data_IF_848795749036
#
_entry.id   IF_848795749036
#
_cell.length_a   1.000
_cell.length_b   1.000
_cell.length_c   1.000
_cell.angle_alpha   90.00
_cell.angle_beta   90.00
_cell.angle_gamma   90.00
#
_symmetry.space_group_name_H-M   'P 1'
#
loop_
_entity.id
_entity.type
_entity.pdbx_description
1 polymer ?
#
# COMPACT_ATOMS: atom_id res chain seq x y z
N UNK A 1 -33.33 26.62 -8.10
CA UNK A 1 -32.78 26.05 -9.28
C UNK A 1 -32.65 25.45 -10.36
N UNK A 2 -34.01 26.08 -10.79
CA UNK A 2 -34.70 25.51 -11.98
C UNK A 2 -34.14 26.54 -13.12
N UNK A 3 -33.37 27.71 -13.38
CA UNK A 3 -32.95 28.27 -14.30
C UNK A 3 -31.80 28.55 -15.14
N UNK A 4 -31.22 26.83 -15.18
CA UNK A 4 -30.61 26.59 -15.86
C UNK A 4 -30.57 25.39 -16.85
N UNK A 5 -32.27 25.16 -17.19
CA UNK A 5 -32.44 24.46 -18.76
C UNK A 5 -32.76 25.26 -19.48
N UNK A 6 -32.17 26.78 -20.02
CA UNK A 6 -32.43 27.08 -21.09
C UNK A 6 -31.60 26.59 -22.28
N UNK A 7 -29.82 25.94 -21.95
CA UNK A 7 -29.80 25.23 -23.14
C UNK A 7 -29.41 24.07 -23.18
N UNK A 8 -30.19 23.85 -24.61
CA UNK A 8 -30.18 22.79 -24.93
C UNK A 8 -29.19 21.73 -24.66
N UNK A 9 -29.37 19.89 -24.47
CA UNK A 9 -28.28 19.05 -23.78
C UNK A 9 -27.37 18.89 -24.80
N UNK A 10 -27.49 19.10 -26.30
CA UNK A 10 -26.55 19.13 -27.08
C UNK A 10 -25.57 19.98 -27.39
N UNK A 11 -25.81 21.04 -26.91
CA UNK A 11 -25.09 22.94 -26.81
C UNK A 11 -24.14 22.64 -25.42
N UNK A 12 -24.80 21.63 -24.43
CA UNK A 12 -23.93 21.61 -22.80
C UNK A 12 -23.24 20.64 -23.69
N UNK A 13 -23.07 19.24 -24.19
CA UNK A 13 -22.48 18.37 -24.25
C UNK A 13 -21.45 18.79 -25.41
N UNK A 14 -21.63 19.79 -26.30
CA UNK A 14 -20.90 19.95 -27.53
C UNK A 14 -19.40 21.38 -26.68
N UNK A 15 -20.09 21.95 -25.59
CA UNK A 15 -19.03 22.73 -24.78
C UNK A 15 -18.43 22.07 -24.05
N UNK A 16 -18.64 21.31 -23.25
CA UNK A 16 -18.19 20.40 -22.47
C UNK A 16 -17.10 19.36 -22.87
N UNK A 17 -17.40 19.01 -24.42
CA UNK A 17 -16.32 18.25 -25.12
C UNK A 17 -15.49 19.09 -25.37
N UNK A 18 -15.74 20.50 -25.84
CA UNK A 18 -14.52 21.58 -26.13
C UNK A 18 -13.45 21.50 -25.39
N UNK A 19 -14.16 22.17 -23.74
CA UNK A 19 -13.35 22.36 -22.54
C UNK A 19 -12.67 21.13 -22.32
N UNK A 20 -12.78 20.26 -22.09
CA UNK A 20 -12.44 19.21 -21.55
C UNK A 20 -10.74 18.83 -22.71
N UNK A 21 -11.58 18.76 -24.11
CA UNK A 21 -10.68 18.50 -25.11
C UNK A 21 -9.37 19.42 -25.10
N UNK A 22 -9.40 20.63 -24.84
CA UNK A 22 -8.63 21.97 -24.46
C UNK A 22 -7.78 22.08 -23.34
N UNK A 23 -8.59 21.61 -22.24
CA UNK A 23 -7.77 21.01 -21.08
C UNK A 23 -6.80 20.04 -21.08
N UNK A 24 -6.71 19.17 -22.28
CA UNK A 24 -6.22 17.41 -22.71
C UNK A 24 -4.95 18.59 -23.27
N UNK A 25 -5.53 19.19 -24.20
CA UNK A 25 -4.55 19.82 -25.11
C UNK A 25 -3.36 21.07 -24.61
N UNK A 26 -3.61 21.32 -23.75
CA UNK A 26 -3.52 22.69 -22.97
C UNK A 26 -1.85 21.86 -21.88
N UNK A 27 -2.80 20.94 -21.62
CA UNK A 27 -1.70 19.96 -20.71
C UNK A 27 -0.62 19.76 -21.69
N UNK A 28 -0.82 18.84 -22.95
CA UNK A 28 0.36 18.32 -23.60
C UNK A 28 0.98 19.58 -24.49
N UNK A 29 0.59 20.64 -24.23
CA UNK A 29 1.86 21.86 -24.88
C UNK A 29 2.33 22.14 -23.40
N UNK A 30 2.04 22.19 -22.48
CA UNK A 30 2.95 22.25 -20.86
C UNK A 30 3.94 21.04 -21.11
N UNK A 31 3.55 20.07 -21.26
CA UNK A 31 4.49 18.88 -21.20
C UNK A 31 5.76 18.91 -22.25
N UNK A 32 5.23 19.40 -23.30
CA UNK A 32 6.20 19.45 -24.63
C UNK A 32 6.76 21.15 -24.43
N UNK A 33 6.72 21.66 -23.88
CA UNK A 33 7.45 23.08 -23.58
C UNK A 33 8.81 23.01 -23.22
N UNK A 34 8.97 21.90 -22.67
CA UNK A 34 9.99 21.65 -21.27
C UNK A 34 11.22 20.78 -22.65
N UNK A 35 10.83 20.28 -23.78
CA UNK A 35 11.47 19.67 -24.59
C UNK A 35 11.96 20.48 -25.37
N UNK A 36 13.65 20.09 -25.92
CA UNK A 36 14.18 21.62 -26.94
C UNK A 36 14.29 21.42 -28.40
N UNK A 37 13.59 19.93 -28.58
CA UNK A 37 13.23 19.68 -29.68
C UNK A 37 12.00 20.58 -30.58
N UNK A 38 11.14 21.44 -30.20
CA UNK A 38 10.46 22.62 -30.97
C UNK A 38 9.29 22.10 -31.66
N UNK A 39 9.17 20.70 -32.31
CA UNK A 39 8.24 20.49 -33.05
C UNK A 39 6.85 20.02 -32.33
N UNK A 40 5.99 20.44 -31.48
CA UNK A 40 4.50 19.90 -31.30
C UNK A 40 3.93 19.05 -32.42
N UNK A 41 3.43 18.09 -31.83
CA UNK A 41 2.27 17.42 -32.78
C UNK A 41 0.86 18.08 -32.15
N UNK A 42 0.74 18.97 -32.90
CA UNK A 42 -0.86 19.91 -32.18
C UNK A 42 -0.79 20.57 -31.30
N UNK A 43 -1.67 21.75 -31.47
CA UNK A 43 -1.50 22.70 -30.20
C UNK A 43 -3.00 21.96 -29.80
N UNK A 44 -3.29 23.00 -28.59
CA UNK A 44 -4.49 23.10 -27.70
C UNK A 44 -5.71 23.33 -28.09
N UNK A 45 -5.69 23.98 -29.56
CA UNK A 45 -6.65 24.10 -30.66
C UNK A 45 -6.93 23.02 -31.72
N UNK A 46 -5.64 22.20 -31.91
CA UNK A 46 -5.95 20.78 -32.87
C UNK A 46 -6.35 19.65 -31.83
N UNK A 47 -6.14 19.78 -30.27
CA UNK A 47 -6.98 18.74 -29.62
C UNK A 47 -8.41 19.49 -29.50
N UNK A 48 -8.46 20.34 -29.23
CA UNK A 48 -9.94 20.96 -29.42
C UNK A 48 -10.96 20.23 -30.45
N UNK A 49 -10.35 20.95 -31.84
CA UNK A 49 -11.28 20.26 -33.00
C UNK A 49 -11.44 18.76 -33.05
N UNK A 50 -10.35 18.08 -32.58
CA UNK A 50 -10.64 16.53 -32.81
C UNK A 50 -11.78 15.98 -31.71
N UNK A 51 -11.84 16.48 -30.38
CA UNK A 51 -12.58 16.03 -30.04
C UNK A 51 -14.11 16.92 -30.67
N UNK A 52 -14.18 18.27 -30.54
CA UNK A 52 -15.45 18.51 -31.15
C UNK A 52 -15.94 18.17 -32.80
N UNK A 53 -14.75 17.39 -33.30
CA UNK A 53 -15.28 16.54 -34.49
C UNK A 53 -15.62 15.10 -34.26
N UNK A 54 -15.36 14.88 -33.30
CA UNK A 54 -15.45 13.73 -32.84
C UNK A 54 -17.12 13.30 -32.12
N UNK A 55 -17.39 14.63 -31.67
CA UNK A 55 -18.84 14.53 -30.92
C UNK A 55 -19.60 15.13 -32.10
N UNK A 56 -19.48 15.77 -33.24
CA UNK A 56 -19.93 15.80 -34.71
C UNK A 56 -20.51 15.01 -35.44
N UNK A 57 -19.26 13.87 -35.28
CA UNK A 57 -19.47 12.70 -36.18
C UNK A 57 -20.44 11.56 -35.90
N UNK A 58 -20.41 11.71 -34.27
CA UNK A 58 -21.38 10.46 -33.40
C UNK A 58 -22.17 11.26 -33.34
N UNK A 59 -22.63 12.24 -33.30
CA UNK A 59 -24.27 13.27 -33.07
C UNK A 59 -24.90 12.97 -34.36
N UNK A 60 -24.25 13.07 -35.45
CA UNK A 60 -25.33 12.96 -37.06
C UNK A 60 -25.25 11.25 -37.23
N UNK A 61 -24.59 10.40 -36.65
CA UNK A 61 -25.06 9.21 -36.56
C UNK A 61 -24.87 7.73 -35.52
N UNK A 62 -25.31 8.59 -34.07
CA UNK A 62 -25.73 8.00 -32.88
C UNK A 62 -25.83 6.05 -32.93
N UNK A 63 -26.85 5.96 -34.18
CA UNK A 63 -27.63 4.77 -33.87
C UNK A 63 -26.59 3.58 -34.50
N UNK A 64 -25.73 4.29 -35.58
CA UNK A 64 -25.19 3.06 -36.41
C UNK A 64 -23.57 3.01 -36.53
N UNK A 65 -22.89 4.07 -35.92
CA UNK A 65 -22.02 5.04 -35.39
C UNK A 65 -20.84 4.96 -36.88
N UNK A 66 -21.10 4.81 -37.82
CA UNK A 66 -20.74 4.80 -39.30
C UNK A 66 -19.50 5.41 -39.44
N UNK A 67 -20.67 7.18 -39.39
CA UNK A 67 -19.40 8.33 -39.56
C UNK A 67 -18.31 8.49 -38.64
N UNK A 68 -18.74 8.17 -36.92
CA UNK A 68 -17.63 7.96 -36.25
C UNK A 68 -16.83 7.12 -36.53
N UNK A 69 -17.10 5.96 -36.67
CA UNK A 69 -15.89 4.91 -36.70
C UNK A 69 -15.16 5.01 -38.19
N UNK A 70 -15.55 5.81 -39.33
CA UNK A 70 -15.14 6.35 -40.38
C UNK A 70 -14.15 7.25 -40.12
N UNK A 71 -15.04 8.23 -39.45
CA UNK A 71 -13.84 9.12 -39.18
C UNK A 71 -12.61 8.91 -38.30
N UNK A 72 -12.67 7.84 -37.34
CA UNK A 72 -11.54 7.39 -36.28
C UNK A 72 -10.53 6.84 -37.48
N UNK A 73 -11.40 6.12 -38.49
CA UNK A 73 -10.18 5.17 -39.43
C UNK A 73 -9.10 6.36 -40.30
N UNK A 74 -9.88 7.15 -40.36
CA UNK A 74 -9.50 8.50 -41.55
C UNK A 74 -8.48 9.16 -40.34
N UNK A 75 -8.80 9.32 -39.56
CA UNK A 75 -7.77 10.40 -38.03
C UNK A 75 -6.46 9.42 -38.27
N UNK A 76 -6.90 8.28 -37.58
CA UNK A 76 -5.93 7.20 -37.31
C UNK A 76 -4.83 6.83 -38.41
N UNK A 77 -5.42 6.55 -39.61
CA UNK A 77 -4.34 6.55 -40.84
C UNK A 77 -3.72 7.39 -41.05
N UNK A 78 -4.05 9.02 -40.84
CA UNK A 78 -3.75 10.37 -40.99
C UNK A 78 -2.01 10.61 -39.70
N UNK A 79 -2.61 10.17 -38.58
CA UNK A 79 -1.65 9.92 -37.42
C UNK A 79 -0.65 8.59 -38.02
N UNK A 80 -0.92 7.99 -38.06
CA UNK A 80 0.00 6.38 -39.04
C UNK A 80 1.21 6.65 -39.94
N UNK A 81 0.09 7.77 -41.02
CA UNK A 81 1.05 8.13 -42.44
C UNK A 81 2.23 9.62 -41.44
N UNK A 82 1.57 10.27 -40.69
CA UNK A 82 2.48 11.14 -40.06
C UNK A 82 3.53 10.52 -38.31
N UNK A 83 3.44 9.24 -38.09
CA UNK A 83 4.43 9.27 -37.53
C UNK A 83 5.31 8.10 -38.44
N UNK A 84 4.89 7.51 -39.56
CA UNK A 84 6.13 7.02 -40.55
C UNK A 84 7.02 7.95 -40.47
N UNK A 85 6.31 8.88 -41.03
CA UNK A 85 7.44 10.31 -41.97
C UNK A 85 8.20 10.60 -41.29
N UNK A 86 7.52 10.93 -39.60
CA UNK A 86 8.66 11.41 -38.72
C UNK A 86 9.75 10.17 -37.97
N UNK A 87 9.00 9.00 -37.92
CA UNK A 87 10.01 8.19 -37.33
C UNK A 87 11.60 7.67 -38.56
N UNK A 88 11.21 7.67 -39.71
CA UNK A 88 12.28 8.07 -40.55
C UNK A 88 13.04 8.96 -40.16
N UNK A 89 12.44 10.01 -39.83
CA UNK A 89 13.93 11.38 -39.76
C UNK A 89 14.74 11.22 -38.29
N UNK A 90 14.47 10.26 -37.36
CA UNK A 90 15.57 10.36 -36.03
C UNK A 90 14.48 10.71 -35.08
N UNK A 91 13.66 11.73 -35.25
CA UNK A 91 13.35 12.38 -34.02
C UNK A 91 12.45 11.33 -32.86
N UNK A 92 12.58 11.76 -31.99
CA UNK A 92 12.26 10.85 -30.90
C UNK A 92 10.67 10.86 -30.16
N UNK A 93 9.72 10.31 -31.17
CA UNK A 93 7.98 10.70 -30.79
C UNK A 93 7.94 9.75 -29.76
N UNK A 94 6.85 10.09 -28.92
CA UNK A 94 6.73 8.92 -28.04
C UNK A 94 4.87 8.99 -28.85
N UNK A 95 4.64 7.23 -28.87
CA UNK A 95 3.05 7.07 -29.35
C UNK A 95 2.24 7.59 -28.41
N UNK A 96 2.38 7.84 -27.30
CA UNK A 96 1.42 8.56 -26.12
C UNK A 96 0.60 9.64 -26.76
N UNK A 97 1.36 10.70 -27.18
CA UNK A 97 0.76 11.62 -27.84
C UNK A 97 -0.68 11.58 -28.75
N UNK A 98 -0.12 10.55 -29.85
CA UNK A 98 -0.57 9.69 -30.87
C UNK A 98 -2.04 9.21 -29.89
N UNK A 99 -2.35 7.97 -29.32
CA UNK A 99 -2.87 7.59 -28.03
C UNK A 99 -3.88 8.71 -27.64
N UNK A 100 -3.55 9.90 -26.75
CA UNK A 100 -4.47 10.98 -26.44
C UNK A 100 -5.01 11.39 -27.15
N UNK A 101 -4.57 11.64 -28.59
CA UNK A 101 -5.44 12.74 -29.84
C UNK A 101 -6.44 11.50 -30.07
N UNK A 102 -6.69 9.75 -29.97
CA UNK A 102 -7.74 9.21 -30.18
C UNK A 102 -8.63 9.31 -29.10
N UNK A 103 -7.94 9.18 -28.11
CA UNK A 103 -8.87 9.25 -26.83
C UNK A 103 -9.34 10.56 -26.42
N UNK A 104 -8.94 11.48 -27.02
CA UNK A 104 -9.79 13.11 -27.38
C UNK A 104 -10.93 12.83 -28.26
N UNK A 105 -10.53 12.74 -29.39
CA UNK A 105 -11.94 12.17 -30.04
C UNK A 105 -12.68 11.31 -29.47
N UNK A 106 -12.41 9.99 -28.61
CA UNK A 106 -13.67 9.77 -28.39
C UNK A 106 -14.51 10.46 -27.50
N UNK A 107 -13.83 11.64 -26.62
CA UNK A 107 -14.66 11.91 -25.96
C UNK A 107 -15.91 12.49 -25.78
N UNK A 108 -16.43 13.25 -26.92
CA UNK A 108 -17.86 13.20 -27.41
C UNK A 108 -18.70 12.28 -27.02
N UNK A 109 -18.38 10.80 -27.63
CA UNK A 109 -19.37 9.96 -26.61
C UNK A 109 -19.28 9.30 -25.83
N UNK A 110 -18.29 9.53 -25.19
CA UNK A 110 -18.13 9.36 -23.68
C UNK A 110 -18.93 10.31 -23.13
N UNK A 111 -19.00 11.48 -23.26
CA UNK A 111 -20.00 12.60 -22.67
C UNK A 111 -21.61 12.51 -22.71
N UNK A 112 -21.76 11.87 -24.17
CA UNK A 112 -23.09 11.11 -24.05
C UNK A 112 -23.45 10.07 -23.41
N UNK A 113 -22.75 8.78 -23.41
CA UNK A 113 -23.41 7.72 -22.75
C UNK A 113 -22.27 7.55 -21.31
N UNK A 114 -22.03 8.09 -21.34
CA UNK A 114 -21.40 8.10 -19.50
C UNK A 114 -21.96 8.81 -18.51
N UNK A 115 -21.74 8.37 -17.19
CA UNK A 115 -21.72 9.41 -15.80
C UNK A 115 -20.96 10.45 -16.38
N UNK A 116 -21.41 12.15 -15.84
CA UNK A 116 -20.30 12.43 -16.03
C UNK A 116 -18.97 12.76 -14.83
N UNK A 117 -19.22 12.22 -13.73
CA UNK A 117 -18.52 11.64 -12.48
C UNK A 117 -17.57 10.74 -13.44
N UNK A 118 -18.21 9.87 -14.42
CA UNK A 118 -17.13 8.79 -14.78
C UNK A 118 -16.21 9.20 -15.95
N UNK A 119 -16.91 10.24 -17.20
CA UNK A 119 -15.81 11.69 -17.81
C UNK A 119 -15.03 11.94 -16.92
N UNK A 120 -15.24 12.85 -15.95
CA UNK A 120 -14.41 13.26 -14.84
C UNK A 120 -13.30 12.73 -14.37
N UNK A 121 -13.52 11.28 -14.16
CA UNK A 121 -12.49 10.43 -13.33
C UNK A 121 -11.28 10.10 -14.60
N UNK A 122 -12.20 10.11 -15.80
CA UNK A 122 -11.35 9.66 -16.99
C UNK A 122 -10.34 11.02 -17.64
N UNK A 123 -10.71 12.01 -17.73
CA UNK A 123 -10.47 13.26 -17.66
C UNK A 123 -8.95 13.18 -16.81
N UNK A 124 -9.80 13.47 -15.70
CA UNK A 124 -8.17 13.50 -14.52
C UNK A 124 -7.41 12.37 -14.73
N UNK A 125 -7.67 11.74 -14.92
CA UNK A 125 -6.39 10.09 -14.85
C UNK A 125 -5.85 10.10 -15.94
N UNK A 126 -6.20 10.83 -17.23
CA UNK A 126 -5.09 11.11 -18.22
C UNK A 126 -4.54 12.39 -18.29
N UNK A 127 -4.50 13.18 -17.15
CA UNK A 127 -3.93 14.10 -17.07
C UNK A 127 -3.00 14.25 -15.56
N UNK A 128 -2.96 13.06 -15.26
CA UNK A 128 -2.60 12.37 -13.95
C UNK A 128 -1.12 11.47 -14.28
N UNK A 129 -1.87 10.87 -15.54
CA UNK A 129 -0.59 10.26 -16.10
C UNK A 129 0.27 10.71 -17.09
N UNK A 130 -0.51 11.53 -18.03
CA UNK A 130 0.68 12.23 -18.73
C UNK A 130 1.75 13.24 -17.99
N UNK A 131 1.00 13.77 -16.62
CA UNK A 131 2.07 14.74 -15.49
C UNK A 131 3.20 13.63 -14.84
N UNK A 132 2.72 12.47 -14.85
CA UNK A 132 3.64 11.48 -13.87
C UNK A 132 4.40 10.93 -14.83
N UNK A 133 4.74 11.15 -16.76
CA UNK A 133 5.71 10.82 -17.60
C UNK A 133 7.32 11.03 -16.94
N UNK A 134 7.47 12.18 -16.43
CA UNK A 134 8.58 12.24 -16.05
C UNK A 134 8.77 12.07 -14.84
N UNK A 135 8.50 11.62 -14.00
CA UNK A 135 8.01 11.07 -12.61
C UNK A 135 8.60 9.65 -12.76
N UNK A 136 7.87 8.98 -13.60
CA UNK A 136 8.09 7.72 -14.04
C UNK A 136 9.52 7.45 -14.74
N UNK A 137 9.77 8.09 -15.24
CA UNK A 137 11.40 8.40 -15.73
C UNK A 137 12.20 8.12 -15.21
N UNK A 138 12.16 9.40 -14.11
CA UNK A 138 13.13 9.41 -13.34
C UNK A 138 13.24 8.08 -12.18
N UNK A 139 11.79 7.33 -12.00
CA UNK A 139 11.81 6.19 -10.82
C UNK A 139 12.56 5.39 -11.39
N UNK A 140 12.05 4.94 -12.92
CA UNK A 140 12.81 4.22 -13.54
C UNK A 140 14.22 3.79 -13.81
N UNK A 141 14.88 5.21 -13.78
CA UNK A 141 16.11 5.31 -13.67
C UNK A 141 17.11 5.02 -12.40
N UNK A 142 16.10 5.16 -11.66
CA UNK A 142 16.79 5.25 -9.95
C UNK A 142 16.13 3.43 -9.79
N UNK A 143 15.54 3.00 -10.44
CA UNK A 143 14.89 1.65 -9.74
C UNK A 143 15.80 0.67 -10.57
N UNK A 144 16.30 0.07 -9.74
CA UNK A 144 17.11 -1.38 -10.16
C UNK A 144 16.38 -2.11 -11.03
N UNK A 145 16.55 -2.82 -11.99
CA UNK A 145 15.58 -3.23 -12.86
C UNK A 145 14.99 -5.07 -11.40
N UNK A 146 15.55 -5.21 -10.41
CA UNK A 146 14.69 -6.28 -9.85
C UNK A 146 13.41 -5.73 -9.63
N UNK A 147 13.50 -4.76 -9.09
CA UNK A 147 12.12 -4.33 -8.57
C UNK A 147 10.96 -4.15 -9.27
N UNK A 148 11.31 -3.57 -10.42
CA UNK A 148 9.99 -3.84 -11.72
C UNK A 148 9.91 -5.54 -11.23
N UNK A 149 10.39 -6.50 -11.92
CA UNK A 149 10.24 -8.21 -11.75
C UNK A 149 9.96 -8.39 -10.31
N UNK A 150 9.74 -7.86 -9.82
CA UNK A 150 9.13 -8.38 -8.25
C UNK A 150 8.12 -7.53 -7.79
N UNK A 151 7.81 -6.09 -8.68
CA UNK A 151 6.55 -6.00 -8.81
C UNK A 151 5.53 -6.45 -9.64
N UNK A 152 5.61 -6.59 -10.49
CA UNK A 152 5.14 -7.78 -11.76
C UNK A 152 5.08 -9.44 -11.62
N UNK A 153 5.88 -9.40 -10.60
CA UNK A 153 5.79 -10.97 -9.78
C UNK A 153 4.62 -10.36 -8.69
N UNK A 154 4.59 -9.98 -7.97
CA UNK A 154 3.45 -9.49 -6.71
C UNK A 154 2.04 -9.28 -7.90
N UNK A 155 2.01 -8.48 -8.70
CA UNK A 155 0.65 -8.19 -9.53
C UNK A 155 0.25 -9.73 -10.01
N UNK A 156 1.54 -10.88 -10.48
CA UNK A 156 0.99 -12.02 -11.21
C UNK A 156 0.35 -12.96 -9.86
N UNK A 157 1.11 -12.84 -9.12
CA UNK A 157 0.32 -13.31 -7.37
C UNK A 157 -1.04 -13.20 -7.43
N UNK A 158 -1.02 -11.43 -7.60
CA UNK A 158 -2.48 -11.24 -6.60
C UNK A 158 -3.37 -11.16 -8.00
N UNK A 159 -3.38 -11.47 -9.24
CA UNK A 159 -4.15 -10.86 -10.26
C UNK A 159 -4.25 -12.13 -10.83
N UNK A 160 -3.63 -13.68 -11.25
CA UNK A 160 -3.87 -14.97 -11.69
C UNK A 160 -3.58 -15.68 -10.66
N UNK A 161 -2.78 -15.78 -9.93
CA UNK A 161 -2.58 -17.24 -8.63
C UNK A 161 -3.92 -17.56 -7.68
N UNK A 162 -4.06 -16.45 -6.76
CA UNK A 162 -5.01 -15.73 -6.13
C UNK A 162 -6.14 -16.48 -6.37
N UNK A 163 -6.87 -15.28 -8.14
CA UNK A 163 -8.16 -16.06 -8.05
C UNK A 163 -8.64 -17.45 -8.76
N UNK A 164 -7.31 -18.40 -8.76
CA UNK A 164 -7.47 -19.52 -9.72
C UNK A 164 -7.38 -20.72 -8.18
N UNK A 165 -6.63 -20.27 -7.14
CA UNK A 165 -7.16 -20.96 -5.87
C UNK A 165 -8.34 -21.42 -5.68
N UNK A 166 -8.68 -23.01 -5.22
CA UNK A 166 -9.89 -23.31 -4.59
C UNK A 166 -10.02 -22.97 -3.38
N UNK A 167 -11.08 -22.45 -3.12
CA UNK A 167 -11.81 -21.52 -1.61
C UNK A 167 -12.21 -22.32 -1.23
N UNK A 168 -12.18 -23.02 -0.80
CA UNK A 168 -12.97 -24.93 -0.20
C UNK A 168 -11.70 -25.43 0.81
N UNK A 169 -11.86 -25.62 1.62
CA UNK A 169 -10.80 -26.20 2.38
C UNK A 169 -10.68 -27.90 1.85
N UNK A 170 -9.19 -27.56 2.48
CA UNK A 170 -8.69 -29.00 1.93
C UNK A 170 -8.83 -30.13 2.74
N UNK A 171 -8.84 -31.15 2.09
CA UNK A 171 -9.74 -32.68 2.45
C UNK A 171 -8.85 -33.09 3.83
N UNK A 172 -9.86 -33.39 4.59
CA UNK A 172 -9.42 -33.78 6.15
C UNK A 172 -8.72 -32.53 7.04
N UNK A 173 -8.75 -31.11 6.66
CA UNK A 173 -8.32 -29.92 7.02
C UNK A 173 -9.58 -28.97 7.17
N UNK A 174 -10.71 -29.11 7.81
CA UNK A 174 -11.91 -28.26 7.93
C UNK A 174 -11.24 -26.94 7.93
N UNK A 175 -10.40 -26.12 8.46
CA UNK A 175 -9.88 -24.75 8.76
C UNK A 175 -8.48 -24.31 8.12
N UNK A 176 -8.35 -25.33 6.85
CA UNK A 176 -7.08 -24.99 5.75
C UNK A 176 -7.78 -24.59 4.84
N UNK A 177 -7.99 -23.73 4.23
CA UNK A 177 -7.86 -23.15 2.87
C UNK A 177 -6.50 -22.57 2.01
N UNK A 178 -6.42 -23.10 1.01
CA UNK A 178 -4.98 -22.65 -0.20
C UNK A 178 -5.51 -21.11 -0.48
N UNK A 179 -6.62 -20.55 -0.67
CA UNK A 179 -7.16 -19.37 -0.69
C UNK A 179 -6.71 -18.55 0.17
N UNK A 180 -7.10 -18.71 1.37
CA UNK A 180 -7.06 -17.78 2.87
C UNK A 180 -5.43 -18.05 3.09
N UNK A 181 -4.58 -19.26 3.22
CA UNK A 181 -3.33 -19.10 3.08
C UNK A 181 -2.87 -18.09 2.12
N UNK A 182 -3.01 -18.48 0.86
CA UNK A 182 -2.43 -17.11 -0.32
C UNK A 182 -2.54 -16.66 0.31
N UNK A 183 -4.14 -15.73 0.74
CA UNK A 183 -4.91 -14.36 0.87
C UNK A 183 -3.80 -13.60 1.85
N UNK A 184 -3.73 -14.34 2.97
CA UNK A 184 -2.48 -13.80 3.89
C UNK A 184 -1.05 -13.22 3.41
N UNK A 185 -0.53 -14.19 2.83
CA UNK A 185 0.86 -14.29 1.76
C UNK A 185 0.93 -12.95 1.44
N UNK A 186 -0.44 -12.51 0.13
CA UNK A 186 -0.46 -11.92 -0.45
C UNK A 186 -0.82 -10.17 0.18
N UNK A 187 -1.61 -10.59 1.11
CA UNK A 187 -2.34 -9.14 2.02
C UNK A 187 -1.00 -8.52 3.20
N UNK A 188 0.20 -9.81 4.12
CA UNK A 188 1.30 -9.11 4.46
C UNK A 188 2.30 -8.62 3.47
N UNK A 189 2.73 -9.34 2.61
CA UNK A 189 3.76 -9.05 1.84
C UNK A 189 3.54 -8.04 0.99
N UNK A 190 2.26 -7.57 0.33
CA UNK A 190 1.90 -6.18 0.14
C UNK A 190 1.64 -4.95 0.80
N UNK A 191 1.60 -5.24 2.06
CA UNK A 191 1.88 -4.13 3.23
C UNK A 191 3.40 -3.86 3.69
N UNK A 192 4.08 -5.09 3.49
CA UNK A 192 5.28 -4.91 3.64
C UNK A 192 5.79 -4.03 2.13
N UNK A 193 5.58 -4.40 0.85
CA UNK A 193 6.14 -3.77 -0.19
C UNK A 193 5.60 -2.66 -0.28
N UNK A 194 4.53 -2.19 0.28
CA UNK A 194 4.40 -0.51 0.23
C UNK A 194 5.29 0.05 1.09
N UNK A 195 5.34 -0.49 2.18
CA UNK A 195 6.39 0.23 3.13
C UNK A 195 7.70 0.49 2.79
N UNK A 196 8.60 -0.62 2.50
CA UNK A 196 9.77 -0.86 1.62
C UNK A 196 9.55 -0.09 0.40
N UNK A 197 8.46 0.66 -0.49
CA UNK A 197 8.23 1.38 -1.58
C UNK A 197 8.31 2.96 -1.14
N UNK A 198 7.69 3.27 -0.21
CA UNK A 198 7.60 4.04 0.59
C UNK A 198 8.67 4.69 1.47
N UNK A 199 9.33 3.89 2.07
CA UNK A 199 11.03 4.28 2.74
C UNK A 199 11.86 4.31 1.51
N UNK A 200 12.08 3.81 0.02
CA UNK A 200 12.93 3.63 -0.63
C UNK A 200 12.68 5.15 -1.58
N UNK A 201 11.51 5.23 -1.83
CA UNK A 201 11.31 6.34 -2.78
C UNK A 201 10.78 7.60 -2.29
N UNK A 202 10.52 7.74 -1.31
CA UNK A 202 9.47 8.74 -0.48
C UNK A 202 10.70 9.33 0.63
N UNK A 203 10.57 8.75 1.39
CA UNK A 203 11.88 9.12 2.50
C UNK A 203 13.14 8.82 2.67
N UNK A 204 14.10 8.44 1.41
CA UNK A 204 15.41 8.41 1.58
C UNK A 204 16.66 9.00 2.46
N UNK A 205 15.87 9.59 2.69
CA UNK A 205 17.07 10.68 3.96
C UNK A 205 16.20 10.68 5.00
N UNK A 206 14.81 9.99 5.41
CA UNK A 206 14.84 9.85 6.72
C UNK A 206 15.76 9.44 8.03
N UNK A 207 15.44 10.04 8.79
CA UNK A 207 15.69 9.79 10.42
C UNK A 207 15.85 8.51 11.04
N UNK A 208 16.51 8.19 11.70
CA UNK A 208 16.05 6.59 12.51
C UNK A 208 15.03 6.40 13.01
N UNK A 209 13.95 7.36 13.47
CA UNK A 209 12.72 7.37 13.79
C UNK A 209 12.05 6.84 12.76
N UNK A 210 11.62 7.43 11.51
CA UNK A 210 10.78 7.03 10.74
C UNK A 210 11.14 5.67 9.95
N UNK A 211 12.67 5.53 9.18
CA UNK A 211 13.19 4.30 9.13
C UNK A 211 12.95 3.23 10.19
N UNK A 212 12.94 3.62 11.22
CA UNK A 212 12.50 2.34 12.42
C UNK A 212 10.50 1.95 12.13
N UNK A 213 9.68 3.31 11.59
CA UNK A 213 8.30 3.15 11.95
C UNK A 213 8.49 2.06 10.56
N UNK A 214 9.02 2.69 9.58
CA UNK A 214 8.66 2.10 8.31
C UNK A 214 9.37 0.61 8.19
N UNK A 215 10.52 0.38 8.83
CA UNK A 215 11.07 -1.11 9.24
C UNK A 215 10.39 -1.67 10.12
N UNK A 216 9.64 -1.03 10.82
CA UNK A 216 8.61 -2.10 11.78
C UNK A 216 7.16 -2.37 11.37
N UNK A 217 6.86 -1.70 9.84
CA UNK A 217 5.91 -2.10 9.20
C UNK A 217 6.02 -3.07 7.87
N UNK A 218 7.69 -3.65 7.99
CA UNK A 218 7.99 -4.81 7.38
C UNK A 218 8.29 -5.82 8.39
N UNK A 219 8.84 -6.03 9.10
CA UNK A 219 9.06 -6.35 10.19
C UNK A 219 9.63 -5.99 11.85
N UNK A 220 8.55 -5.56 12.73
CA UNK A 220 8.96 -4.98 13.97
C UNK A 220 9.92 -5.67 15.17
N UNK A 221 10.15 -7.12 14.67
CA UNK A 221 10.97 -7.90 15.18
C UNK A 221 12.78 -7.68 15.03
N UNK A 222 12.71 -7.53 13.16
CA UNK A 222 13.46 -7.52 12.84
C UNK A 222 14.24 -6.03 12.95
N UNK A 223 13.51 -5.27 12.69
CA UNK A 223 13.42 -3.82 13.05
C UNK A 223 14.63 -3.47 14.51
N UNK A 224 13.79 -4.22 15.46
CA UNK A 224 13.88 -4.00 16.99
C UNK A 224 15.37 -4.38 17.13
N UNK A 225 15.96 -6.02 16.50
CA UNK A 225 17.48 -6.09 16.51
C UNK A 225 18.15 -5.59 16.09
N UNK A 226 18.07 -4.75 14.80
CA UNK A 226 19.19 -4.52 14.11
C UNK A 226 19.30 -3.05 14.21
N UNK A 227 18.22 -2.38 14.96
CA UNK A 227 18.75 -1.11 16.21
C UNK A 227 19.05 -1.33 17.39
N UNK A 228 18.80 -2.02 17.64
CA UNK A 228 19.51 -2.92 18.95
C UNK A 228 21.44 -3.09 18.68
N UNK A 229 21.57 -3.92 17.95
CA UNK A 229 22.39 -4.21 17.53
C UNK A 229 23.61 -2.92 17.31
N UNK A 230 23.02 -2.44 16.15
CA UNK A 230 23.80 -0.44 15.79
C UNK A 230 24.13 0.19 17.30
N UNK A 231 23.41 0.29 18.09
CA UNK A 231 23.36 0.36 19.00
C UNK A 231 24.74 0.74 19.95
N UNK A 232 25.54 -0.58 19.82
CA UNK A 232 26.62 -0.40 19.90
C UNK A 232 27.96 -0.29 19.19
N UNK A 233 27.89 -0.01 18.22
CA UNK A 233 28.48 0.39 17.35
C UNK A 233 28.54 2.19 17.15
N UNK A 234 27.70 2.87 16.97
CA UNK A 234 27.36 4.24 17.16
C UNK A 234 26.72 4.84 18.27
N UNK A 235 27.52 5.28 19.22
CA UNK A 235 27.66 6.02 20.11
C UNK A 235 27.19 7.62 19.78
N UNK A 236 26.16 8.23 20.57
CA UNK A 236 25.52 9.46 20.63
C UNK A 236 24.72 9.49 20.24
N UNK A 237 23.79 8.44 20.11
CA UNK A 237 22.39 8.96 18.92
C UNK A 237 21.13 7.56 19.78
N UNK A 238 21.05 7.40 21.38
CA UNK A 238 20.50 6.69 22.34
C UNK A 238 19.22 6.59 21.91
N UNK A 239 19.02 8.26 22.06
CA UNK A 239 17.55 8.46 22.37
C UNK A 239 16.84 7.87 20.91
N UNK A 240 17.26 8.55 19.87
CA UNK A 240 16.68 8.14 18.05
C UNK A 240 16.55 6.71 18.48
N UNK A 241 17.62 5.89 18.78
CA UNK A 241 17.74 4.58 18.42
C UNK A 241 16.25 3.68 19.31
N UNK A 242 16.35 4.64 20.07
CA UNK A 242 15.01 3.97 21.30
C UNK A 242 13.83 4.31 20.77
N UNK A 243 13.35 5.47 20.07
CA UNK A 243 12.55 6.02 19.45
C UNK A 243 11.91 5.19 18.49
N UNK A 244 13.14 4.71 17.47
CA UNK A 244 13.06 4.03 16.84
C UNK A 244 12.32 2.61 16.95
N UNK A 245 12.98 1.95 18.18
CA UNK A 245 12.45 0.39 18.06
C UNK A 245 11.24 0.73 19.10
N UNK A 246 10.86 1.71 19.56
CA UNK A 246 9.27 1.92 20.08
C UNK A 246 8.21 2.86 18.39
N UNK A 247 8.67 3.64 17.74
CA UNK A 247 8.26 3.58 16.22
C UNK A 247 7.67 2.46 15.68
N UNK A 248 8.90 1.20 15.70
CA UNK A 248 8.57 -0.34 14.97
C UNK A 248 7.59 -0.30 15.80
N UNK A 249 7.18 -1.23 16.51
CA UNK A 249 6.31 -1.52 18.03
C UNK A 249 5.06 -0.83 17.69
N UNK A 250 5.28 0.64 17.67
CA UNK A 250 3.60 1.43 17.15
C UNK A 250 3.29 0.92 15.32
N UNK A 251 4.47 0.56 14.56
CA UNK A 251 3.74 0.46 13.44
C UNK A 251 3.27 -1.11 13.14
N UNK A 252 3.68 -2.00 14.34
CA UNK A 252 3.41 -3.66 14.46
C UNK A 252 1.80 -3.69 14.83
N UNK A 253 1.39 -2.79 16.09
CA UNK A 253 0.20 -2.47 16.47
C UNK A 253 -0.51 -1.86 15.51
N UNK A 254 -0.45 -0.85 14.62
CA UNK A 254 -1.47 -0.94 13.88
C UNK A 254 -1.52 -1.64 12.27
N UNK A 255 -0.71 -2.25 12.16
CA UNK A 255 -0.24 -3.34 11.17
C UNK A 255 -1.56 -4.41 11.58
N UNK A 256 -1.33 -4.59 12.84
CA UNK A 256 -2.63 -5.64 13.66
C UNK A 256 -3.93 -5.15 13.01
N UNK A 257 -4.29 -3.95 13.66
CA UNK A 257 -5.00 -3.24 13.24
C UNK A 257 -5.58 -3.48 12.03
N UNK A 258 -4.76 -2.84 11.40
CA UNK A 258 -5.33 -2.91 9.92
C UNK A 258 -5.94 -4.61 9.42
N UNK A 259 -5.00 -5.55 9.80
CA UNK A 259 -5.03 -6.27 8.80
C UNK A 259 -6.41 -7.36 9.97
N UNK A 260 -6.78 -6.72 11.14
CA UNK A 260 -8.44 -6.92 11.56
C UNK A 260 -9.45 -6.18 11.20
N UNK A 261 -8.94 -5.16 10.50
CA UNK A 261 -10.32 -4.26 9.87
C UNK A 261 -10.30 -5.31 8.45
N UNK A 262 -9.55 -5.36 7.56
CA UNK A 262 -9.53 -6.01 6.58
C UNK A 262 -10.34 -7.14 6.74
N UNK A 263 -10.02 -8.41 7.59
CA UNK A 263 -10.42 -9.82 7.09
C UNK A 263 -11.37 -9.58 8.08
N UNK A 264 -11.70 -9.34 9.71
CA UNK A 264 -12.87 -9.56 10.52
C UNK A 264 -13.14 -8.24 11.38
N UNK A 265 -14.13 -7.48 10.91
CA UNK A 265 -14.73 -5.94 11.09
C UNK A 265 -15.50 -6.02 12.79
N UNK A 266 -15.68 -7.48 13.23
CA UNK A 266 -15.90 -7.78 14.78
C UNK A 266 -14.33 -7.94 15.78
N UNK A 267 -13.77 -8.63 15.13
CA UNK A 267 -12.41 -8.74 16.31
C UNK A 267 -12.23 -7.38 16.02
N UNK A 268 -11.76 -6.59 14.73
CA UNK A 268 -11.78 -4.96 14.48
C UNK A 268 -12.06 -4.32 15.88
N UNK A 269 -13.38 -4.37 15.43
CA UNK A 269 -14.28 -3.48 16.60
C UNK A 269 -14.03 -3.34 18.20
N UNK A 270 -13.19 -4.73 18.53
CA UNK A 270 -13.18 -5.15 19.78
C UNK A 270 -11.39 -5.19 20.33
N UNK A 271 -10.99 -5.03 19.13
CA UNK A 271 -9.31 -4.87 19.37
C UNK A 271 -8.57 -4.11 19.10
N UNK A 272 -9.12 -3.26 18.50
CA UNK A 272 -8.86 -1.31 17.77
C UNK A 272 -8.65 -0.80 19.28
N UNK A 273 -9.95 -0.49 19.98
CA UNK A 273 -9.58 0.30 20.86
C UNK A 273 -8.46 -0.25 22.44
N UNK A 274 -8.12 -1.29 22.22
CA UNK A 274 -6.95 -1.67 23.56
C UNK A 274 -5.83 -1.53 22.31
N UNK A 275 -5.11 -1.91 21.36
CA UNK A 275 -4.39 -1.27 20.13
C UNK A 275 -4.27 -0.15 19.82
N UNK A 276 -5.22 0.97 19.99
CA UNK A 276 -4.81 2.38 20.18
C UNK A 276 -4.06 2.95 21.79
N UNK A 277 -5.17 2.10 22.70
CA UNK A 277 -4.41 2.36 23.98
C UNK A 277 -2.55 2.56 23.81
N UNK A 278 -2.35 1.18 23.74
CA UNK A 278 -1.14 0.89 23.50
C UNK A 278 -0.48 1.41 22.92
N UNK A 279 -0.81 2.32 21.44
CA UNK A 279 -0.03 3.21 20.91
C UNK A 279 -0.07 4.79 21.39
N UNK A 280 -1.28 4.80 22.37
CA UNK A 280 -0.86 6.19 22.67
C UNK A 280 -0.20 6.01 23.82
N UNK A 281 -0.11 5.07 24.72
CA UNK A 281 1.33 4.88 25.85
C UNK A 281 2.47 4.94 25.11
N UNK A 282 2.96 4.41 23.65
CA UNK A 282 4.04 4.32 22.97
C UNK A 282 4.38 6.05 22.59
N UNK A 283 3.11 6.92 22.14
CA UNK A 283 3.24 7.91 21.81
C UNK A 283 3.85 9.05 22.58
N UNK A 284 3.07 8.71 23.82
CA UNK A 284 3.57 9.50 24.85
C UNK A 284 4.75 9.39 25.53
N UNK A 285 5.28 8.52 25.31
CA UNK A 285 6.91 7.68 25.89
C UNK A 285 7.72 8.40 24.21
N UNK A 286 7.81 8.16 23.17
CA UNK A 286 7.98 9.08 22.29
C UNK A 286 8.25 10.29 22.73
N UNK A 287 7.22 11.17 23.04
CA UNK A 287 6.88 12.74 22.70
C UNK A 287 7.91 13.09 24.04
N UNK A 288 8.05 11.85 25.36
CA UNK A 288 8.79 12.74 26.01
C UNK A 288 10.27 12.30 25.82
N UNK A 289 10.67 11.21 25.43
CA UNK A 289 11.96 11.40 25.28
C UNK A 289 12.39 12.36 24.02
N UNK A 290 11.60 12.76 23.02
CA UNK A 290 12.29 13.56 21.74
C UNK A 290 11.99 15.03 23.02
N UNK A 291 11.16 15.22 23.81
CA UNK A 291 11.14 16.52 24.71
C UNK A 291 12.62 16.65 25.21
N UNK A 292 13.29 15.66 25.72
CA UNK A 292 14.26 15.84 26.52
C UNK A 292 15.42 15.60 25.36
N UNK A 293 15.52 15.37 24.50
CA UNK A 293 16.97 15.38 23.45
C UNK A 293 16.65 17.05 23.00
N UNK A 294 15.75 17.42 22.61
CA UNK A 294 16.28 19.04 22.06
C UNK A 294 17.07 19.77 23.14
N UNK A 295 17.22 19.55 24.04
CA UNK A 295 17.97 20.08 25.52
C UNK A 295 19.35 19.31 24.92
N UNK A 296 19.61 18.48 23.96
CA UNK A 296 20.65 18.09 23.68
C UNK A 296 21.34 18.33 22.24
N UNK A 297 22.50 19.34 21.84
CA UNK A 297 22.64 19.33 20.21
C UNK A 297 22.73 18.17 19.11
N UNK A 298 22.10 18.38 17.89
CA UNK A 298 22.86 17.53 17.21
C UNK A 298 23.45 17.13 16.57
N UNK A 299 23.53 15.90 15.81
CA UNK A 299 24.67 15.21 15.24
C UNK A 299 23.97 14.30 14.08
N UNK A 300 24.38 14.30 13.21
CA UNK A 300 24.14 13.61 11.50
C UNK A 300 23.87 11.89 11.58
N UNK A 301 22.60 12.20 10.17
CA UNK A 301 21.92 11.25 10.36
C UNK A 301 22.55 9.94 9.08
N UNK A 302 22.02 8.34 9.97
CA UNK A 302 23.07 7.53 9.28
C UNK A 302 21.46 6.62 9.14
N UNK A 303 21.17 6.15 7.72
CA UNK A 303 20.29 5.61 7.53
C UNK A 303 20.13 4.32 8.34
N UNK A 304 19.48 3.64 8.53
CA UNK A 304 19.77 2.35 8.74
C UNK A 304 19.09 1.44 7.60
N UNK A 305 20.20 0.26 7.19
CA UNK A 305 20.49 -0.68 6.36
C UNK A 305 19.67 -2.04 6.41
N UNK A 306 18.24 -1.71 6.43
CA UNK A 306 17.33 -2.92 6.59
C UNK A 306 17.33 -2.57 4.60
N UNK A 307 17.85 -3.56 3.66
CA UNK A 307 17.60 -3.69 2.73
C UNK A 307 17.57 -5.18 2.67
N UNK A 308 16.39 -5.62 2.52
CA UNK A 308 16.11 -6.91 1.83
C UNK A 308 14.86 -6.91 1.14
N UNK A 309 14.53 -7.05 0.20
CA UNK A 309 13.03 -7.15 -0.76
C UNK A 309 12.41 -7.86 0.00
N UNK A 310 11.08 -7.59 0.57
CA UNK A 310 9.98 -8.01 1.07
C UNK A 310 9.55 -9.42 0.44
N UNK A 311 9.38 -9.38 -0.87
CA UNK A 311 9.04 -9.89 -2.09
C UNK A 311 9.63 -11.34 -2.36
N UNK A 312 10.70 -11.36 -1.31
CA UNK A 312 11.34 -12.60 -1.35
C UNK A 312 10.79 -13.87 -1.41
N UNK A 313 10.45 -14.89 -2.61
CA UNK A 313 10.00 -15.98 -2.16
C UNK A 313 10.04 -17.11 -0.98
N UNK A 314 11.35 -16.83 -0.62
CA UNK A 314 11.97 -17.37 0.50
C UNK A 314 11.26 -16.83 1.80
N UNK A 315 10.74 -15.74 2.12
CA UNK A 315 10.24 -15.21 2.94
C UNK A 315 8.74 -15.45 2.79
N UNK A 316 7.90 -15.38 1.99
CA UNK A 316 6.69 -15.89 1.71
C UNK A 316 6.66 -17.32 1.92
N UNK A 317 7.40 -18.12 1.91
CA UNK A 317 7.18 -19.88 1.95
C UNK A 317 7.78 -20.11 3.23
N UNK A 318 8.63 -19.44 3.96
CA UNK A 318 8.61 -19.32 5.78
C UNK A 318 6.80 -18.76 6.46
N UNK A 319 6.35 -17.90 5.93
CA UNK A 319 5.42 -17.20 6.38
C UNK A 319 4.09 -18.31 6.28
N UNK A 320 4.39 -18.90 4.71
CA UNK A 320 3.04 -19.93 4.38
C UNK A 320 3.42 -21.07 5.56
N UNK A 321 4.70 -21.24 6.12
CA UNK A 321 4.82 -23.01 6.26
C UNK A 321 4.48 -22.49 8.23
N UNK A 322 4.79 -21.56 8.48
CA UNK A 322 4.24 -21.22 10.14
C UNK A 322 2.73 -20.61 9.82
N UNK A 323 2.19 -20.32 8.73
CA UNK A 323 0.61 -20.16 8.62
C UNK A 323 -0.13 -21.61 8.72
N UNK A 324 0.68 -22.85 7.95
CA UNK A 324 -0.08 -24.08 8.17
C UNK A 324 0.32 -24.38 9.47
N UNK A 325 1.84 -24.70 9.85
CA UNK A 325 1.82 -25.03 11.00
C UNK A 325 1.35 -24.96 12.36
N UNK A 326 1.00 -23.00 12.46
CA UNK A 326 0.09 -22.64 13.34
C UNK A 326 -1.81 -22.41 13.18
N UNK A 327 -2.17 -23.18 12.15
CA UNK A 327 -2.92 -23.60 11.52
C UNK A 327 -4.17 -24.81 12.43
N UNK A 328 -2.76 -25.83 12.39
CA UNK A 328 -2.90 -27.41 12.81
C UNK A 328 -2.59 -27.37 14.16
N UNK A 329 -1.64 -26.34 14.90
CA UNK A 329 -1.96 -26.49 16.28
C UNK A 329 -3.40 -25.99 17.03
N UNK A 330 -3.25 -24.51 16.43
CA UNK A 330 -4.79 -24.26 17.06
C UNK A 330 -5.53 -25.19 16.78
N UNK A 331 -6.21 -25.47 15.76
CA UNK A 331 -7.03 -26.93 15.76
C UNK A 331 -6.92 -27.90 16.57
N UNK A 332 -5.95 -28.41 16.49
CA UNK A 332 -5.36 -29.52 17.96
C UNK A 332 -5.41 -29.05 19.07
N UNK A 333 -5.14 -27.61 19.38
CA UNK A 333 -5.54 -27.32 20.70
C UNK A 333 -6.59 -27.30 21.11
N UNK A 334 -7.73 -26.77 20.07
CA UNK A 334 -8.99 -26.65 20.40
C UNK A 334 -9.79 -28.02 20.31
N UNK A 335 -9.57 -28.82 19.92
CA UNK A 335 -9.88 -30.37 20.10
C UNK A 335 -9.64 -30.56 21.44
N UNK A 336 -8.41 -30.57 21.65
CA UNK A 336 -8.29 -31.46 23.02
C UNK A 336 -8.58 -30.29 24.52
N UNK A 337 -7.97 -28.67 24.35
CA UNK A 337 -8.94 -28.01 25.47
C UNK A 337 -9.41 -26.65 25.22
N UNK A 338 -10.08 -26.88 24.44
CA UNK A 338 -11.51 -25.85 23.87
C UNK A 338 -10.76 -24.31 23.82
N UNK A 339 -11.67 -23.64 23.95
CA UNK A 339 -11.22 -22.16 23.65
C UNK A 339 -9.65 -21.70 24.65
N UNK A 340 -9.62 -22.56 26.09
CA UNK A 340 -8.45 -21.88 26.54
C UNK A 340 -7.27 -22.54 25.91
N UNK A 341 -7.31 -23.21 25.02
CA UNK A 341 -6.20 -23.76 24.40
C UNK A 341 -5.53 -22.95 23.32
N UNK A 342 -6.41 -21.83 22.58
CA UNK A 342 -5.75 -20.86 21.74
C UNK A 342 -5.30 -19.61 22.52
N UNK A 343 -5.16 -19.81 23.95
CA UNK A 343 -4.30 -18.75 24.54
C UNK A 343 -3.18 -19.25 24.56
N UNK A 344 -2.63 -20.71 25.30
CA UNK A 344 -1.93 -21.58 25.33
C UNK A 344 -0.90 -21.44 24.02
N UNK A 345 -1.41 -21.62 22.94
CA UNK A 345 -1.20 -21.38 21.60
C UNK A 345 -0.50 -20.08 21.25
N UNK A 346 -1.27 -19.11 21.84
CA UNK A 346 -0.64 -17.78 21.25
C UNK A 346 0.38 -17.29 22.18
N UNK A 347 0.53 -17.89 23.32
CA UNK A 347 1.92 -17.73 23.98
C UNK A 347 3.22 -18.33 23.06
N UNK A 348 3.11 -19.24 23.26
CA UNK A 348 4.31 -19.84 21.95
C UNK A 348 4.16 -19.22 20.93
N UNK A 349 3.06 -18.45 20.05
CA UNK A 349 3.61 -18.31 19.09
C UNK A 349 3.87 -16.88 18.94
N UNK A 350 3.77 -16.11 19.62
CA UNK A 350 4.35 -14.77 19.88
C UNK A 350 5.84 -15.06 19.91
N UNK A 351 6.09 -15.75 20.74
CA UNK A 351 7.57 -15.76 20.41
C UNK A 351 8.65 -16.24 19.26
N UNK A 352 7.67 -16.60 18.03
CA UNK A 352 8.07 -16.84 16.71
C UNK A 352 7.86 -15.88 15.63
N UNK A 353 6.41 -15.93 15.11
CA UNK A 353 6.02 -14.77 14.26
C UNK A 353 4.47 -14.56 14.70
N UNK A 354 3.83 -13.87 14.96
CA UNK A 354 2.47 -12.95 15.67
C UNK A 354 1.75 -12.98 13.94
N UNK A 355 2.44 -12.50 12.83
CA UNK A 355 1.45 -12.24 11.79
C UNK A 355 0.61 -14.03 11.27
N UNK A 356 1.40 -14.92 11.01
CA UNK A 356 0.56 -15.79 10.25
C UNK A 356 -0.26 -16.24 11.33
N UNK A 357 -0.14 -16.54 13.19
CA UNK A 357 -1.47 -17.03 14.00
C UNK A 357 -2.38 -15.69 13.83
N UNK A 358 -1.99 -14.70 14.07
CA UNK A 358 -3.01 -13.74 14.18
C UNK A 358 -4.29 -13.55 13.02
N UNK A 359 -3.55 -13.69 11.54
CA UNK A 359 -4.29 -14.09 9.82
C UNK A 359 -4.81 -15.42 10.22
N UNK A 360 -4.94 -16.84 10.55
CA UNK A 360 -5.25 -17.99 10.98
C UNK A 360 -7.11 -17.14 11.92
N UNK A 361 -6.38 -16.67 13.27
CA UNK A 361 -7.84 -16.05 14.18
C UNK A 361 -8.56 -15.19 12.89
N UNK A 362 -7.70 -14.16 12.00
CA UNK A 362 -8.53 -13.11 11.40
C UNK A 362 -9.75 -13.91 10.67
N UNK A 363 -9.41 -14.96 9.72
CA UNK A 363 -9.78 -15.20 8.22
C UNK A 363 -10.66 -16.70 9.06
N UNK A 364 -10.53 -16.89 10.47
CA UNK A 364 -11.49 -18.41 10.97
C UNK A 364 -12.88 -17.57 11.45
N UNK A 365 -13.99 -18.08 10.59
CA UNK A 365 -15.48 -18.03 10.51
C UNK A 365 -15.76 -18.60 11.36
N UNK A 366 -15.12 -19.38 12.27
CA UNK A 366 -16.33 -21.15 12.41
C UNK A 366 -16.38 -20.70 14.09
N UNK A 367 -15.57 -20.31 14.77
CA UNK A 367 -16.04 -19.50 16.19
C UNK A 367 -16.92 -18.65 16.60
N UNK A 368 -17.97 -18.96 17.16
CA UNK A 368 -18.92 -18.60 17.39
C UNK A 368 -19.13 -17.19 18.20
N UNK A 369 -18.02 -17.37 19.32
CA UNK A 369 -18.26 -16.28 19.74
C UNK A 369 -16.85 -15.43 19.26
N UNK A 370 -16.94 -14.30 18.98
CA UNK A 370 -15.73 -13.07 18.67
C UNK A 370 -14.98 -12.57 19.85
N UNK A 371 -15.91 -12.51 21.15
CA UNK A 371 -15.31 -12.23 22.17
C UNK A 371 -13.78 -13.26 22.59
N UNK A 372 -14.29 -14.05 22.58
CA UNK A 372 -13.16 -15.12 22.86
C UNK A 372 -11.56 -14.66 22.08
N UNK A 373 -11.90 -14.31 21.19
CA UNK A 373 -10.69 -14.25 20.05
C UNK A 373 -9.72 -13.41 20.38
N UNK A 374 -10.57 -12.07 20.81
CA UNK A 374 -9.80 -10.86 21.23
C UNK A 374 -8.59 -11.23 22.52
N UNK A 375 -8.53 -12.01 23.49
CA UNK A 375 -7.69 -12.27 24.23
C UNK A 375 -6.53 -13.73 23.76
N UNK A 376 -6.62 -14.21 22.69
CA UNK A 376 -5.39 -14.88 22.15
C UNK A 376 -4.87 -13.93 21.26
N UNK A 377 -5.31 -13.18 20.41
CA UNK A 377 -4.85 -11.98 20.21
C UNK A 377 -3.75 -10.95 20.84
N UNK A 378 -4.40 -10.56 22.24
CA UNK A 378 -3.71 -9.67 22.55
C UNK A 378 -2.51 -10.64 23.66
N UNK A 379 -3.16 -11.64 24.40
CA UNK A 379 -1.58 -12.41 24.38
C UNK A 379 -0.28 -12.74 23.42
N UNK A 380 -0.63 -13.10 22.11
CA UNK A 380 0.46 -13.61 21.15
C UNK A 380 0.99 -11.86 21.04
N UNK A 381 0.35 -10.80 20.72
CA UNK A 381 0.99 -9.63 20.44
C UNK A 381 1.63 -9.44 21.90
N UNK A 382 1.31 -9.34 23.19
CA UNK A 382 2.05 -9.09 24.48
C UNK A 382 3.35 -10.05 24.50
N UNK A 383 3.09 -11.33 24.13
CA UNK A 383 4.17 -12.43 24.13
C UNK A 383 5.63 -12.23 22.99
N UNK A 384 4.99 -11.48 21.96
CA UNK A 384 6.05 -11.20 20.93
C UNK A 384 6.66 -10.09 21.22
N UNK A 385 5.82 -8.83 22.06
CA UNK A 385 6.93 -7.58 22.79
C UNK A 385 7.67 -8.04 24.21
N UNK A 386 7.38 -9.25 24.44
CA UNK A 386 8.42 -9.59 25.80
C UNK A 386 9.69 -10.31 24.98
N UNK A 387 9.29 -11.20 24.27
CA UNK A 387 10.63 -11.55 23.16
C UNK A 387 11.52 -10.41 22.55
N UNK A 388 11.01 -9.09 22.13
CA UNK A 388 11.58 -8.29 21.69
C UNK A 388 12.28 -7.33 22.97
N UNK A 389 11.38 -7.01 24.14
CA UNK A 389 12.35 -6.97 25.37
C UNK A 389 13.27 -7.29 25.77
N UNK A 390 13.39 -8.51 25.30
CA UNK A 390 14.48 -10.13 25.53
C UNK A 390 15.39 -9.32 24.87
N UNK A 391 15.66 -9.19 23.50
CA UNK A 391 16.46 -8.68 22.62
C UNK A 391 17.05 -7.28 22.73
N UNK A 392 16.17 -6.68 22.78
CA UNK A 392 16.55 -5.43 23.38
C UNK A 392 17.70 -5.78 24.73
N UNK A 393 17.32 -6.54 25.78
CA UNK A 393 18.08 -7.12 27.02
C UNK A 393 19.53 -7.67 26.44
N UNK A 394 19.63 -8.26 25.40
CA UNK A 394 20.91 -8.97 25.14
C UNK A 394 21.65 -8.43 24.06
N UNK A 395 20.61 -7.53 22.86
CA UNK A 395 21.82 -6.99 22.16
C UNK A 395 21.70 -5.24 22.13
N UNK A 396 21.41 -4.53 22.81
CA UNK A 396 21.23 -3.07 23.30
C UNK A 396 22.33 -2.77 23.85
N UNK A 397 22.97 -1.75 23.76
CA UNK A 397 23.55 -0.71 24.23
C UNK A 397 23.45 -0.41 25.27
N UNK A 398 24.27 -0.41 26.58
CA UNK A 398 24.08 0.06 27.87
C UNK A 398 22.72 1.36 28.37
N UNK A 399 23.06 2.39 27.53
CA UNK A 399 22.16 3.79 27.42
C UNK A 399 20.81 3.38 26.69
N UNK A 400 20.99 3.28 25.34
CA UNK A 400 19.96 2.42 24.63
C UNK A 400 18.73 1.17 25.44
N UNK A 401 19.67 0.66 26.36
CA UNK A 401 18.48 -0.59 27.48
C UNK A 401 17.99 0.03 28.67
N UNK A 402 18.85 1.13 29.29
CA UNK A 402 18.22 2.32 30.15
C UNK A 402 16.89 2.89 30.32
N UNK A 403 17.03 3.27 28.38
CA UNK A 403 15.97 4.00 28.21
C UNK A 403 14.39 3.23 27.26
N UNK A 404 14.96 1.90 26.78
CA UNK A 404 14.04 1.58 25.94
C UNK A 404 13.22 0.26 27.15
N UNK A 405 14.26 -0.66 27.68
CA UNK A 405 13.31 -1.13 28.33
C UNK A 405 12.10 -0.96 29.44
N UNK A 406 12.44 0.13 30.28
CA UNK A 406 11.28 0.35 31.80
C UNK A 406 9.81 1.01 30.11
N UNK A 407 9.97 1.49 29.13
CA UNK A 407 8.99 1.60 27.89
C UNK A 407 8.22 0.59 27.73
N UNK A 408 8.93 -0.25 27.62
CA UNK A 408 8.48 -1.45 27.08
C UNK A 408 8.14 -2.17 28.03
N UNK A 409 8.52 -2.22 29.37
CA UNK A 409 8.04 -2.92 30.51
C UNK A 409 6.54 -2.14 30.40
N UNK A 410 6.30 -0.42 30.35
CA UNK A 410 5.09 0.05 30.60
C UNK A 410 3.80 -0.35 29.55
N UNK A 411 4.58 -0.76 27.86
CA UNK A 411 3.81 -1.21 27.41
C UNK A 411 2.68 -2.46 27.39
N UNK A 412 4.06 -3.34 28.31
CA UNK A 412 3.73 -4.57 28.58
C UNK A 412 2.59 -4.76 29.91
N UNK A 413 2.84 -3.76 30.13
CA UNK A 413 1.84 -3.69 31.87
C UNK A 413 0.45 -2.88 31.12
N UNK A 414 0.60 -2.03 30.65
CA UNK A 414 -1.21 -1.69 29.27
C UNK A 414 -1.55 -2.35 28.54
N UNK A 415 -1.18 -3.98 28.24
CA UNK A 415 -1.14 -4.83 27.33
C UNK A 415 -2.03 -5.77 28.43
N UNK A 416 -1.50 -6.23 29.71
CA UNK A 416 -1.93 -6.77 30.64
C UNK A 416 -3.30 -6.27 31.48
N UNK A 417 -3.44 -5.17 31.20
CA UNK A 417 -4.37 -4.39 31.91
C UNK A 417 -5.49 -4.05 30.94
N UNK A 418 -5.30 -4.16 29.59
CA UNK A 418 -6.45 -4.30 28.56
C UNK A 418 -6.69 -5.91 28.33
N UNK A 419 -6.13 -7.10 29.01
CA UNK A 419 -6.56 -8.39 29.03
C UNK A 419 -7.48 -8.54 29.66
N UNK A 420 -7.31 -7.96 31.29
CA UNK A 420 -7.92 -8.12 32.31
C UNK A 420 -9.37 -6.94 31.68
N UNK A 421 -9.51 -6.00 31.21
CA UNK A 421 -10.51 -4.96 30.83
C UNK A 421 -11.30 -6.19 30.24
N UNK A 422 -10.68 -6.93 28.92
CA UNK A 422 -11.23 -7.54 28.21
C UNK A 422 -12.26 -8.74 28.75
N UNK A 423 -11.74 -9.51 30.19
CA UNK A 423 -12.51 -10.56 30.72
C UNK A 423 -14.06 -9.94 31.01
N UNK A 424 -13.96 -8.26 31.60
CA UNK A 424 -15.16 -8.32 32.09
C UNK A 424 -16.44 -7.02 30.66
N UNK A 425 -15.93 -7.36 29.61
CA UNK A 425 -16.84 -6.75 28.18
C UNK A 425 -17.12 -8.45 27.82
#
# INVERSE_FOLDING_TARGET
MEQLNVIPEDVKNLLLTGLLSLIIGLEQRRLHAKEVSGRLFGTDRTFTFIGILGYILFLFDSVSWRLFLGGGLILGGWLSVYYYQRSSRQTNMGITSLVLILITYCLGPCIVLLSNSMVLILVVGILMLSEMKDYFKGLISKTADDEFITLAKFIAMVGIILPILPKDPLTGFEHLSLYKLFQAVVVISGISYVSYLIRKFVFTKSGEELSGALAGLYSSTAATIVISRQSNSETGRFVRQTNGILFANCAMLFRVGLLASIFNSEIAKRLIPFLLLMIIVLGVSIYRLIKKEQSERKKTIAPLTLINNPLELKVALIFASLYVLFSLATQYSLSIFGEPGLNIIAVIVGFADVDPFLMNIFQDHSVSQTSSLVSPCLIAIMSNIVLKTIYIKIWASEEVRKLALPRMLILLLCGAICLIINQFI
#
